data_IF_120513492921
#
_entry.id   IF_120513492921
#
_cell.length_a   1.000
_cell.length_b   1.000
_cell.length_c   1.000
_cell.angle_alpha   90.00
_cell.angle_beta   90.00
_cell.angle_gamma   90.00
#
_symmetry.space_group_name_H-M   'P 1'
#
loop_
_entity.id
_entity.type
_entity.pdbx_description
1 polymer ?
#
# COMPACT_ATOMS: atom_id res chain seq x y z
N UNK A 1 21.07 21.65 -5.88
CA UNK A 1 22.01 21.77 -7.15
C UNK A 1 23.25 22.67 -6.83
N UNK A 2 22.92 24.25 -7.27
CA UNK A 2 24.00 25.06 -7.22
C UNK A 2 25.21 24.88 -6.01
N UNK A 3 25.29 24.31 -4.52
CA UNK A 3 26.34 24.06 -4.24
C UNK A 3 26.93 22.72 -4.89
N UNK A 4 26.44 21.87 -5.51
CA UNK A 4 27.25 20.50 -5.94
C UNK A 4 27.73 21.01 -7.22
N UNK A 5 27.48 21.93 -7.83
CA UNK A 5 27.94 22.29 -9.20
C UNK A 5 29.41 23.18 -8.84
N UNK A 6 29.40 23.44 -7.61
CA UNK A 6 30.66 24.11 -6.65
C UNK A 6 31.75 23.44 -6.44
N UNK A 7 31.55 21.78 -6.93
CA UNK A 7 31.81 20.80 -5.98
C UNK A 7 32.14 19.35 -7.50
N UNK A 8 32.08 19.89 -8.48
CA UNK A 8 31.89 19.07 -9.48
C UNK A 8 32.58 17.69 -9.61
N UNK A 9 34.26 17.86 -9.48
CA UNK A 9 35.49 17.25 -9.20
C UNK A 9 35.23 16.38 -8.40
N UNK A 10 34.09 16.11 -7.31
CA UNK A 10 34.13 15.58 -5.84
C UNK A 10 33.38 14.03 -6.66
N UNK A 11 33.42 13.03 -5.50
CA UNK A 11 32.74 11.73 -6.02
C UNK A 11 31.29 11.73 -4.54
N UNK A 12 30.67 11.24 -5.52
CA UNK A 12 29.55 11.44 -4.97
C UNK A 12 28.78 9.61 -4.45
N UNK A 13 28.56 9.46 -3.62
CA UNK A 13 27.63 8.38 -3.41
C UNK A 13 25.76 8.90 -3.06
N UNK A 14 25.11 7.88 -3.56
CA UNK A 14 24.01 8.13 -4.25
C UNK A 14 22.93 6.87 -3.39
N UNK A 15 22.55 7.61 -1.75
CA UNK A 15 21.74 6.21 -1.57
C UNK A 15 20.43 6.19 -2.07
N UNK A 16 20.04 5.22 -2.44
CA UNK A 16 18.97 4.80 -3.01
C UNK A 16 17.84 3.33 -2.36
N UNK A 17 16.34 3.72 -2.46
CA UNK A 17 15.66 2.61 -2.23
C UNK A 17 15.64 1.45 -3.80
N UNK A 18 15.69 0.07 -3.35
CA UNK A 18 15.48 -0.54 -4.43
C UNK A 18 13.98 -0.12 -5.60
N UNK A 19 13.23 0.87 -5.14
CA UNK A 19 11.83 1.50 -6.02
C UNK A 19 11.62 2.93 -6.49
N UNK A 20 13.27 3.38 -6.32
CA UNK A 20 13.59 4.41 -6.88
C UNK A 20 13.39 5.10 -8.28
N UNK A 21 13.00 5.90 -8.03
CA UNK A 21 12.66 6.46 -9.77
C UNK A 21 14.30 7.40 -10.21
N UNK A 22 14.31 6.45 -11.87
CA UNK A 22 15.67 7.42 -12.38
C UNK A 22 15.47 8.85 -12.30
N UNK A 23 14.97 9.43 -12.02
CA UNK A 23 14.88 11.03 -12.43
C UNK A 23 16.33 11.44 -11.85
N UNK A 24 16.79 11.72 -10.47
CA UNK A 24 17.77 11.82 -9.66
C UNK A 24 18.98 11.74 -10.59
N UNK A 25 19.25 10.40 -10.61
CA UNK A 25 20.36 9.57 -11.21
C UNK A 25 20.29 10.29 -12.61
N UNK A 26 19.36 10.21 -13.54
CA UNK A 26 19.46 10.91 -14.84
C UNK A 26 20.09 12.26 -14.65
N UNK A 27 19.65 12.69 -13.79
CA UNK A 27 19.71 14.73 -13.87
C UNK A 27 21.44 14.39 -13.31
N UNK A 28 21.68 13.78 -12.11
CA UNK A 28 22.79 13.62 -12.24
C UNK A 28 23.96 13.20 -13.35
N UNK A 29 23.47 12.11 -14.30
CA UNK A 29 24.10 11.89 -15.15
C UNK A 29 24.24 13.09 -16.60
N UNK A 30 23.37 13.94 -16.40
CA UNK A 30 23.27 14.97 -17.84
C UNK A 30 24.26 15.70 -17.08
N UNK A 31 24.33 16.36 -16.01
CA UNK A 31 25.29 17.15 -15.36
C UNK A 31 26.70 16.47 -15.41
N UNK A 32 26.78 15.44 -15.71
CA UNK A 32 28.49 14.45 -15.68
C UNK A 32 29.07 14.82 -14.39
N UNK A 33 28.06 14.76 -13.39
CA UNK A 33 28.36 14.15 -12.08
C UNK A 33 29.28 12.94 -12.08
N UNK A 34 30.17 12.74 -10.73
CA UNK A 34 30.72 11.36 -10.32
C UNK A 34 30.10 10.69 -9.58
N UNK A 35 28.97 9.85 -9.35
CA UNK A 35 28.24 9.37 -8.19
C UNK A 35 28.52 8.08 -8.94
N UNK A 36 27.98 7.12 -7.57
CA UNK A 36 27.74 5.94 -7.63
C UNK A 36 26.86 5.41 -6.81
N UNK A 37 25.51 4.85 -7.42
CA UNK A 37 24.63 4.22 -6.93
C UNK A 37 24.44 3.34 -5.37
N UNK A 38 24.24 3.44 -4.86
CA UNK A 38 24.23 2.25 -3.41
C UNK A 38 22.47 2.18 -3.22
N UNK A 39 21.49 0.71 -3.74
CA UNK A 39 20.75 0.47 -3.08
C UNK A 39 20.17 0.01 -1.05
N UNK A 40 20.29 1.32 -0.36
CA UNK A 40 20.22 0.41 0.87
C UNK A 40 19.15 -0.10 1.48
N UNK A 41 18.32 0.44 1.10
CA UNK A 41 16.91 -0.43 1.56
C UNK A 41 16.28 -1.19 0.57
N UNK A 42 15.18 -1.86 1.15
CA UNK A 42 14.07 -2.86 -0.17
C UNK A 42 12.66 -2.72 0.56
N UNK A 43 11.95 -2.47 0.13
CA UNK A 43 10.69 -2.52 0.93
C UNK A 43 10.00 -3.84 0.24
N UNK A 44 10.17 -4.93 0.67
CA UNK A 44 9.54 -6.10 0.31
C UNK A 44 8.20 -6.64 0.88
N UNK A 45 6.72 -7.43 0.31
CA UNK A 45 6.01 -7.60 1.31
C UNK A 45 6.47 -8.66 2.90
N UNK A 46 5.93 -8.74 3.59
CA UNK A 46 6.42 -9.79 5.04
C UNK A 46 5.58 -11.12 4.79
N UNK A 47 6.11 -12.04 4.69
CA UNK A 47 5.89 -13.45 4.74
C UNK A 47 4.78 -13.75 5.63
N UNK A 48 3.21 -13.93 5.22
CA UNK A 48 2.27 -13.93 6.12
C UNK A 48 1.81 -15.42 5.90
N UNK A 49 2.48 -16.69 5.20
CA UNK A 49 1.87 -17.57 5.40
C UNK A 49 1.38 -18.87 6.59
N UNK A 50 2.03 -17.74 7.60
CA UNK A 50 1.60 -18.38 9.47
C UNK A 50 -0.12 -18.00 9.26
N UNK A 51 -0.44 -16.63 8.79
CA UNK A 51 -1.69 -16.52 8.82
C UNK A 51 -2.88 -17.42 8.00
N UNK A 52 -2.39 -18.39 7.43
CA UNK A 52 -3.41 -18.86 6.32
C UNK A 52 -4.35 -19.54 6.84
N UNK A 53 -4.11 -20.07 8.22
CA UNK A 53 -5.35 -21.10 8.79
C UNK A 53 -6.62 -20.30 10.06
N UNK A 54 -5.79 -18.64 9.46
CA UNK A 54 -6.94 -17.87 10.41
C UNK A 54 -8.06 -17.24 9.44
N UNK A 55 -8.94 -17.58 9.47
CA UNK A 55 -10.19 -17.06 9.14
C UNK A 55 -10.83 -15.75 9.23
N UNK A 56 -10.37 -14.72 8.87
CA UNK A 56 -10.86 -13.03 9.08
C UNK A 56 -12.32 -13.18 8.64
N UNK A 57 -13.47 -12.16 9.12
CA UNK A 57 -14.48 -11.48 9.26
C UNK A 57 -14.20 -10.89 8.55
N UNK A 58 -13.33 -9.48 8.33
CA UNK A 58 -13.02 -8.49 7.78
C UNK A 58 -11.11 -7.78 7.79
N UNK A 59 -11.27 -7.76 6.28
CA UNK A 59 -9.67 -7.49 6.26
C UNK A 59 -9.83 -6.45 5.80
N UNK A 60 -8.71 -5.29 6.15
CA UNK A 60 -8.56 -3.94 6.37
C UNK A 60 -7.18 -3.31 5.34
N UNK A 61 -7.52 -2.30 4.33
CA UNK A 61 -6.22 -1.98 3.57
C UNK A 61 -6.19 -0.50 3.73
N UNK A 62 -5.02 -0.25 3.58
CA UNK A 62 -4.82 1.37 3.95
C UNK A 62 -3.71 1.47 2.84
N UNK A 63 -3.50 0.92 2.11
CA UNK A 63 -2.48 1.11 0.58
C UNK A 63 -2.56 -0.03 -0.34
N UNK A 64 -2.55 0.45 -1.71
CA UNK A 64 -2.58 -0.53 -2.47
C UNK A 64 -1.19 -1.69 -2.99
N UNK A 65 -0.25 -1.82 -1.91
CA UNK A 65 0.98 -2.90 -1.86
C UNK A 65 0.13 -3.58 -0.89
N UNK A 66 -0.82 -3.34 0.64
CA UNK A 66 -1.59 -4.32 1.14
C UNK A 66 -2.52 -5.30 0.10
N UNK A 67 -2.69 -4.55 -1.06
CA UNK A 67 -3.84 -5.56 -1.37
C UNK A 67 -2.82 -6.53 -2.30
N UNK A 68 -1.96 -5.86 -3.07
CA UNK A 68 -0.86 -6.88 -3.41
C UNK A 68 -0.17 -8.21 -2.95
N UNK A 69 0.59 -7.26 -1.47
CA UNK A 69 0.63 -8.55 -0.47
C UNK A 69 -0.59 -9.88 -0.48
N UNK A 70 -1.50 -9.21 -0.09
CA UNK A 70 -2.67 -10.19 0.28
C UNK A 70 -2.54 -11.66 -0.98
N UNK A 71 -2.52 -11.13 -2.14
CA UNK A 71 -2.30 -11.86 -3.11
C UNK A 71 -0.86 -12.96 -3.02
N UNK A 72 0.15 -11.83 -2.61
CA UNK A 72 1.49 -12.84 -3.23
C UNK A 72 1.66 -14.00 -1.96
N UNK A 73 1.09 -13.44 -0.36
CA UNK A 73 1.08 -14.01 0.35
C UNK A 73 0.01 -15.44 0.16
N UNK A 74 -0.92 -15.11 -0.23
CA UNK A 74 -2.37 -15.85 -0.96
C UNK A 74 -2.73 -16.22 -2.16
N UNK A 75 -2.04 -16.80 -3.21
CA UNK A 75 -2.20 -16.80 -4.54
C UNK A 75 -3.38 -17.13 -4.85
N UNK A 76 -4.13 -18.48 -3.94
CA UNK A 76 -5.37 -18.72 -4.25
C UNK A 76 -6.60 -18.02 -3.08
N UNK A 77 -6.39 -17.02 -2.86
CA UNK A 77 -7.12 -16.32 -2.02
C UNK A 77 -8.46 -15.91 -2.39
N UNK A 78 -9.40 -16.33 -1.53
CA UNK A 78 -11.06 -16.36 -1.72
C UNK A 78 -11.89 -15.50 -1.01
N UNK A 79 -12.53 -14.65 -1.60
CA UNK A 79 -13.20 -13.89 -0.51
C UNK A 79 -14.03 -14.14 0.39
N UNK A 80 -15.13 -15.02 -0.48
CA UNK A 80 -16.15 -15.62 0.08
C UNK A 80 -17.35 -14.77 1.26
N UNK A 81 -16.85 -14.81 2.57
CA UNK A 81 -17.81 -14.12 3.66
C UNK A 81 -17.15 -13.32 4.03
N UNK A 82 -15.82 -13.28 4.15
CA UNK A 82 -14.50 -12.42 4.59
C UNK A 82 -15.22 -10.81 3.80
N UNK A 83 -15.21 -9.53 4.42
CA UNK A 83 -15.81 -8.00 4.04
C UNK A 83 -14.00 -7.51 4.17
N UNK A 84 -14.00 -6.59 2.94
CA UNK A 84 -13.11 -6.13 2.33
C UNK A 84 -13.31 -4.30 2.65
N UNK A 85 -12.51 -3.83 3.51
CA UNK A 85 -12.51 -2.48 4.14
C UNK A 85 -11.21 -1.97 3.27
N UNK A 86 -11.82 -0.32 2.45
CA UNK A 86 -10.35 0.17 2.06
C UNK A 86 -10.32 1.83 2.97
N UNK A 87 -9.24 2.15 3.08
CA UNK A 87 -8.73 3.52 3.06
C UNK A 87 -8.19 4.11 2.06
N UNK A 88 -9.08 5.13 1.24
CA UNK A 88 -8.55 6.27 -0.01
C UNK A 88 -9.12 5.36 -1.57
N UNK A 89 -9.25 6.27 -2.37
CA UNK A 89 -9.57 6.08 -3.81
C UNK A 89 -8.66 5.42 -4.53
N UNK A 90 -7.08 5.24 -3.97
CA UNK A 90 -6.30 4.12 -5.04
C UNK A 90 -6.24 2.64 -4.33
N UNK A 91 -6.63 2.63 -2.91
CA UNK A 91 -7.01 1.71 -2.50
C UNK A 91 -7.78 0.76 -3.43
N UNK A 92 -9.11 1.16 -2.83
CA UNK A 92 -10.17 0.81 -3.37
C UNK A 92 -10.12 0.21 -4.94
N UNK A 93 -9.92 1.63 -5.43
CA UNK A 93 -9.19 1.11 -6.81
C UNK A 93 -8.23 -0.19 -6.98
N UNK A 94 -7.45 -0.81 -6.27
CA UNK A 94 -6.82 -1.59 -6.27
C UNK A 94 -7.01 -2.73 -5.88
N UNK A 95 -7.96 -2.99 -4.83
CA UNK A 95 -8.88 -3.49 -4.95
C UNK A 95 -10.17 -3.99 -5.58
N UNK A 96 -10.44 -3.77 -6.41
CA UNK A 96 -11.26 -3.59 -7.51
C UNK A 96 -10.40 -3.88 -8.44
N UNK A 97 -9.76 -3.70 -9.06
CA UNK A 97 -8.99 -4.14 -10.11
C UNK A 97 -8.24 -5.44 -10.09
N UNK A 98 -8.33 -5.79 -8.73
CA UNK A 98 -7.97 -7.37 -8.10
C UNK A 98 -9.17 -7.70 -8.33
N UNK A 99 -10.21 -8.06 -8.19
CA UNK A 99 -11.47 -8.79 -8.17
C UNK A 99 -11.86 -8.90 -6.99
N UNK A 100 -11.60 -7.76 -6.15
CA UNK A 100 -12.12 -8.12 -4.73
C UNK A 100 -13.23 -7.51 -4.67
N UNK A 101 -14.35 -7.45 -4.01
CA UNK A 101 -15.68 -7.17 -3.94
C UNK A 101 -14.96 -5.62 -2.42
N UNK A 102 -15.26 -4.45 -2.57
CA UNK A 102 -15.38 -3.75 -1.35
C UNK A 102 -16.47 -3.36 -1.13
N UNK A 103 -16.68 -3.84 0.96
CA UNK A 103 -18.09 -3.83 1.61
C UNK A 103 -17.75 -2.54 2.58
N UNK A 104 -16.50 -1.71 2.76
CA UNK A 104 -16.63 -1.10 3.62
C UNK A 104 -15.49 0.27 3.01
N UNK A 105 -15.87 1.82 2.70
CA UNK A 105 -14.59 1.99 2.31
C UNK A 105 -14.75 3.74 2.74
N UNK A 106 -13.67 4.40 3.14
CA UNK A 106 -13.33 5.61 3.75
C UNK A 106 -11.86 5.96 2.79
N UNK A 107 -11.93 7.33 3.11
CA UNK A 107 -13.43 8.26 3.72
C UNK A 107 -14.55 8.46 2.90
N UNK A 108 -15.61 8.90 3.21
CA UNK A 108 -16.87 9.20 2.60
C UNK A 108 -17.52 10.51 3.30
N UNK A 109 -18.48 11.01 2.67
CA UNK A 109 -18.95 12.00 3.45
C UNK A 109 -19.58 11.68 4.81
N UNK A 110 -20.23 10.39 5.25
CA UNK A 110 -20.87 9.77 6.19
C UNK A 110 -19.53 9.29 6.99
N UNK A 111 -18.56 8.92 6.72
CA UNK A 111 -17.88 8.50 7.19
C UNK A 111 -16.37 8.92 7.22
N UNK A 112 -15.80 10.10 7.68
CA UNK A 112 -14.42 10.54 7.02
C UNK A 112 -13.33 9.67 7.80
N UNK A 113 -13.50 8.47 8.54
CA UNK A 113 -12.37 8.00 8.98
C UNK A 113 -12.81 6.00 8.73
N UNK A 114 -11.89 5.63 8.75
CA UNK A 114 -12.24 4.18 8.69
C UNK A 114 -13.15 3.57 10.37
N UNK A 115 -12.48 3.50 11.15
CA UNK A 115 -12.95 3.47 12.60
C UNK A 115 -14.69 3.52 12.25
N UNK A 116 -15.15 5.21 11.87
CA UNK A 116 -16.22 5.10 12.07
C UNK A 116 -17.01 4.52 10.63
N UNK A 117 -16.59 4.11 9.66
CA UNK A 117 -17.18 3.37 8.42
C UNK A 117 -17.26 1.77 9.05
N UNK A 118 -16.66 1.53 9.67
CA UNK A 118 -16.82 0.19 10.32
C UNK A 118 -17.45 -0.33 11.65
N UNK A 119 -17.74 1.00 12.43
CA UNK A 119 -19.05 1.16 13.37
C UNK A 119 -20.18 0.64 12.73
N UNK A 120 -20.18 2.03 11.73
CA UNK A 120 -20.93 2.12 11.05
C UNK A 120 -21.93 0.74 10.29
N UNK A 121 -21.16 0.22 9.68
CA UNK A 121 -20.81 -1.04 8.97
C UNK A 121 -21.18 -2.18 9.91
N UNK A 122 -21.18 -2.16 10.97
CA UNK A 122 -21.54 -3.17 12.40
C UNK A 122 -22.55 -3.57 12.61
N UNK A 123 -22.99 -1.94 13.42
CA UNK A 123 -24.40 -1.41 13.50
C UNK A 123 -25.53 -1.70 12.22
N UNK A 124 -25.38 -1.49 10.95
CA UNK A 124 -26.28 -1.74 9.70
C UNK A 124 -26.57 -3.55 9.60
N UNK A 125 -25.10 -3.60 9.53
CA UNK A 125 -25.26 -5.88 9.56
C UNK A 125 -25.95 -5.92 11.06
N UNK A 126 -25.37 -5.83 12.16
CA UNK A 126 -26.52 -6.77 13.37
C UNK A 126 -27.50 -6.17 13.16
N UNK A 127 -28.21 -4.76 13.33
CA UNK A 127 -29.61 -4.07 13.01
C UNK A 127 -30.17 -5.37 11.71
N UNK A 128 -29.54 -5.67 10.39
CA UNK A 128 -30.49 -6.64 10.08
C UNK A 128 -30.73 -8.10 10.18
N UNK A 129 -29.40 -8.10 11.34
CA UNK A 129 -29.30 -9.94 11.25
C UNK A 129 -30.06 -10.13 12.95
N UNK A 130 -31.09 -9.42 13.49
CA UNK A 130 -32.19 -9.24 14.29
C UNK A 130 -31.48 -9.74 15.75
N UNK A 131 -30.35 -9.19 16.30
CA UNK A 131 -29.66 -9.16 17.44
C UNK A 131 -29.57 -7.74 18.38
N UNK A 132 -31.03 -7.39 18.89
CA UNK A 132 -31.60 -6.62 19.86
C UNK A 132 -31.90 -7.39 21.23
#
# INVERSE_FOLDING_TARGET
VEIMKKHKDEKFLLPLSAAHKEEIPELLKDINFNFSKAVLYRTECSDLSDLADVNYDILVFYSPSGIKSLFQNFPNFKQNNTKIASFGAKTAKAAEEAGLRLDITAPQPQAPSLTMALENFIKEHNKINGKS
#
